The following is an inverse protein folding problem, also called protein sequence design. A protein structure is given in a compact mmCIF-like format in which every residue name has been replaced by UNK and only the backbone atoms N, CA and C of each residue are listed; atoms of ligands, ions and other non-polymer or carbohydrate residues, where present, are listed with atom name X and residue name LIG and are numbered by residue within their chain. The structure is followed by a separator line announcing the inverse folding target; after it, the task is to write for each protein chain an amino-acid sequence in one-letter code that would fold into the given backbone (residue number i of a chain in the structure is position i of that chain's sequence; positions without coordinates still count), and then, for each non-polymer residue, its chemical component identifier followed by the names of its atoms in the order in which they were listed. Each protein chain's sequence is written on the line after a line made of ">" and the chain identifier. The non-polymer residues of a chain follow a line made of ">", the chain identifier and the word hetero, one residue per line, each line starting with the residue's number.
data_IF_907421710213
#
_entry.id   IF_907421710213
#
_cell.length_a   1.000
_cell.length_b   1.000
_cell.length_c   1.000
_cell.angle_alpha   90.00
_cell.angle_beta   90.00
_cell.angle_gamma   90.00
#
_symmetry.space_group_name_H-M   'P 1'
#
loop_
_entity.id
_entity.type
_entity.pdbx_description
1 polymer ?
#
# COMPACT_ATOMS: atom_id res chain seq x y z
N UNK A 1 57.45 -65.43 -1.26
CA UNK A 1 56.68 -65.21 -0.56
C UNK A 1 56.58 -64.93 0.59
N UNK A 2 55.00 -64.57 1.64
CA UNK A 2 55.28 -64.83 2.72
C UNK A 2 56.18 -63.84 3.72
N UNK A 3 55.51 -62.57 4.21
CA UNK A 3 55.97 -62.34 5.63
C UNK A 3 55.91 -63.55 6.68
N UNK A 4 56.64 -63.62 8.28
CA UNK A 4 56.67 -62.45 8.90
C UNK A 4 58.03 -62.32 10.00
N UNK A 5 58.59 -61.76 11.33
CA UNK A 5 57.37 -61.59 12.36
C UNK A 5 58.23 -60.71 13.43
N UNK A 6 57.67 -60.15 13.90
CA UNK A 6 57.99 -58.91 15.42
C UNK A 6 59.11 -59.74 16.12
N UNK A 7 59.55 -58.31 16.62
CA UNK A 7 59.84 -58.37 18.08
C UNK A 7 61.21 -56.99 18.27
N UNK A 8 60.75 -56.02 18.71
CA UNK A 8 60.37 -55.49 20.08
C UNK A 8 61.44 -55.56 21.83
N UNK A 9 61.97 -54.19 21.42
CA UNK A 9 62.40 -53.74 22.96
C UNK A 9 62.70 -52.48 22.61
N UNK A 10 62.45 -51.43 23.75
CA UNK A 10 63.22 -50.48 24.05
C UNK A 10 63.90 -50.03 25.33
N UNK A 11 64.86 -49.29 25.58
CA UNK A 11 65.24 -48.78 26.64
C UNK A 11 67.01 -48.04 26.70
N UNK A 12 67.67 -47.50 27.40
CA UNK A 12 68.61 -46.90 27.70
C UNK A 12 68.22 -45.14 27.57
N UNK A 13 68.78 -44.84 28.58
CA UNK A 13 69.45 -43.54 28.71
C UNK A 13 70.85 -42.96 27.77
N UNK A 14 71.59 -41.89 27.75
CA UNK A 14 71.87 -41.25 28.46
C UNK A 14 72.60 -39.97 27.80
N UNK A 15 73.62 -39.31 28.03
CA UNK A 15 74.15 -37.39 28.06
C UNK A 15 75.06 -37.68 26.99
N UNK A 16 75.10 -35.68 26.50
CA UNK A 16 76.21 -35.14 26.75
C UNK A 16 75.92 -33.57 26.28
N UNK A 17 75.76 -33.29 27.14
CA UNK A 17 77.04 -32.11 27.83
C UNK A 17 77.23 -31.45 26.30
N UNK A 18 77.88 -29.59 26.04
CA UNK A 18 78.75 -29.56 25.00
C UNK A 18 78.27 -27.76 25.07
N UNK A 19 78.69 -27.20 25.37
CA UNK A 19 79.06 -25.63 25.15
C UNK A 19 79.15 -25.01 26.54
N UNK A 20 79.75 -23.84 26.68
CA UNK A 20 80.21 -22.76 27.70
C UNK A 20 80.39 -21.53 26.86
N UNK A 21 79.65 -20.32 27.45
CA UNK A 21 80.91 -19.07 26.45
C UNK A 21 79.88 -18.10 25.97
N UNK A 22 79.04 -17.04 25.95
CA UNK A 22 78.55 -16.06 25.30
C UNK A 22 78.04 -15.09 25.78
N UNK A 23 78.25 -14.27 26.45
CA UNK A 23 77.40 -13.13 27.45
C UNK A 23 76.37 -12.16 26.83
N UNK A 24 75.16 -13.03 27.20
CA UNK A 24 73.95 -12.19 26.41
C UNK A 24 73.57 -11.33 27.44
N UNK A 25 73.63 -10.09 27.03
CA UNK A 25 73.16 -9.08 27.94
C UNK A 25 71.31 -8.78 27.56
N UNK A 26 70.86 -9.55 27.83
CA UNK A 26 69.30 -9.07 27.46
C UNK A 26 68.50 -7.33 28.41
N UNK A 27 68.90 -6.77 26.96
CA UNK A 27 68.45 -5.35 27.84
C UNK A 27 67.14 -4.96 28.81
N UNK A 28 67.00 -4.40 29.51
CA UNK A 28 66.07 -3.73 30.78
C UNK A 28 64.91 -3.42 29.56
N UNK A 29 63.77 -3.72 29.46
CA UNK A 29 62.41 -2.82 29.02
C UNK A 29 61.76 -2.24 29.68
N UNK A 30 61.75 -0.96 28.70
CA UNK A 30 60.75 0.34 29.34
C UNK A 30 59.86 -0.41 29.92
N UNK A 31 59.20 -0.39 31.04
CA UNK A 31 57.89 -0.75 31.80
C UNK A 31 57.18 0.85 32.00
N UNK A 32 57.56 1.53 32.45
CA UNK A 32 57.46 2.72 32.86
C UNK A 32 56.50 3.08 30.91
N UNK A 33 57.27 3.31 30.22
CA UNK A 33 56.67 3.75 28.81
C UNK A 33 55.36 2.83 28.24
N UNK A 34 55.16 1.28 28.70
CA UNK A 34 54.43 0.77 28.46
C UNK A 34 52.96 0.81 29.80
N UNK A 35 53.31 1.74 30.89
CA UNK A 35 52.45 1.43 32.15
C UNK A 35 51.74 2.91 31.90
N UNK A 36 52.18 3.65 31.40
CA UNK A 36 51.54 5.35 30.80
C UNK A 36 50.80 4.65 29.54
N UNK A 37 50.63 4.32 28.54
CA UNK A 37 50.14 3.21 27.39
C UNK A 37 48.92 2.86 27.97
N UNK A 38 48.82 2.03 29.10
CA UNK A 38 47.90 1.48 29.51
C UNK A 38 46.85 2.37 30.21
N UNK A 39 47.51 3.71 31.30
CA UNK A 39 47.02 4.88 31.90
C UNK A 39 45.69 5.60 30.75
N UNK A 40 46.85 6.04 29.63
CA UNK A 40 46.26 6.75 28.96
C UNK A 40 45.16 5.98 27.78
N UNK A 41 44.88 4.80 27.61
CA UNK A 41 44.35 3.84 26.90
C UNK A 41 42.88 3.66 28.39
N UNK A 42 43.15 3.57 29.66
CA UNK A 42 42.32 3.47 30.78
C UNK A 42 41.34 5.14 30.38
N UNK A 43 41.91 5.87 30.78
CA UNK A 43 41.32 7.41 30.63
C UNK A 43 40.45 7.48 29.45
N UNK A 44 41.16 6.99 28.43
CA UNK A 44 40.49 7.20 27.01
C UNK A 44 38.82 6.25 27.30
N UNK A 45 38.81 4.87 27.66
CA UNK A 45 37.48 4.48 28.10
C UNK A 45 36.40 4.72 28.84
N UNK A 46 37.46 5.63 30.14
CA UNK A 46 36.25 6.03 30.85
C UNK A 46 35.70 7.10 30.65
N UNK A 47 36.58 7.93 29.58
CA UNK A 47 35.82 9.38 29.08
C UNK A 47 34.70 8.76 28.14
N UNK A 48 34.85 7.98 27.40
CA UNK A 48 34.30 7.13 26.27
C UNK A 48 33.17 6.17 26.60
N UNK A 49 33.13 5.92 27.88
CA UNK A 49 31.51 5.27 28.84
C UNK A 49 30.81 6.26 29.70
N UNK A 50 31.26 7.23 29.93
CA UNK A 50 30.70 8.88 30.02
C UNK A 50 30.18 9.19 29.58
N UNK A 51 30.21 9.29 27.64
CA UNK A 51 29.76 9.82 27.24
C UNK A 51 28.57 9.00 26.47
N UNK A 52 28.87 7.58 26.15
CA UNK A 52 27.98 6.64 25.92
C UNK A 52 27.17 6.83 27.22
N UNK A 53 27.06 6.97 28.28
CA UNK A 53 26.16 6.42 29.14
C UNK A 53 24.99 8.35 29.53
N UNK A 54 25.08 8.96 29.21
CA UNK A 54 24.95 10.24 28.73
C UNK A 54 24.01 10.61 27.75
N UNK A 55 24.77 9.86 25.95
CA UNK A 55 24.32 9.97 25.04
C UNK A 55 22.64 8.88 25.19
N UNK A 56 22.93 7.57 26.24
CA UNK A 56 21.40 6.73 26.38
C UNK A 56 20.38 7.52 27.51
N UNK A 57 21.20 8.22 28.21
CA UNK A 57 20.49 8.86 29.32
C UNK A 57 19.02 9.69 28.47
N UNK A 58 20.19 10.79 27.17
CA UNK A 58 19.33 11.95 26.63
C UNK A 58 18.32 11.10 25.83
N UNK A 59 18.51 9.93 24.92
CA UNK A 59 17.59 8.86 24.48
C UNK A 59 16.53 8.87 25.22
N UNK A 60 16.50 8.14 26.35
CA UNK A 60 15.55 8.39 27.25
C UNK A 60 14.87 9.18 27.24
N UNK A 61 15.22 10.88 27.78
CA UNK A 61 14.64 11.91 27.88
C UNK A 61 13.70 12.42 26.57
N UNK A 62 14.00 12.17 25.47
CA UNK A 62 13.99 12.55 24.12
C UNK A 62 12.46 11.18 24.12
N UNK A 63 12.40 10.02 24.25
CA UNK A 63 11.44 8.85 24.52
C UNK A 63 10.38 9.55 24.95
N UNK A 64 10.58 9.93 26.30
CA UNK A 64 9.65 10.46 27.22
C UNK A 64 8.75 11.47 26.69
N UNK A 65 9.88 12.55 25.87
CA UNK A 65 8.68 13.86 25.09
C UNK A 65 8.08 13.35 24.25
N UNK A 66 8.84 12.72 23.29
CA UNK A 66 7.94 11.94 22.12
C UNK A 66 6.19 11.39 22.41
N UNK A 67 6.56 10.42 23.74
CA UNK A 67 5.70 10.06 24.33
C UNK A 67 4.67 10.95 24.94
N UNK A 68 4.72 12.14 25.26
CA UNK A 68 3.66 13.22 26.06
C UNK A 68 3.32 13.73 24.60
N UNK A 69 4.08 13.94 23.92
CA UNK A 69 3.32 14.78 22.50
C UNK A 69 2.57 13.80 22.06
N UNK A 70 3.15 12.42 21.84
CA UNK A 70 2.13 11.42 20.93
C UNK A 70 0.66 11.62 21.77
N UNK A 71 0.54 11.82 22.97
CA UNK A 71 -0.85 11.98 23.88
C UNK A 71 -1.78 13.02 24.02
N UNK A 72 -1.31 14.22 23.02
CA UNK A 72 -2.12 15.51 23.29
C UNK A 72 -2.67 16.06 21.84
N UNK A 73 -2.90 14.75 20.93
CA UNK A 73 -3.57 15.07 19.39
C UNK A 73 -3.98 13.80 18.78
N UNK A 74 -5.26 13.12 18.91
CA UNK A 74 -5.80 12.12 18.51
C UNK A 74 -7.63 12.41 18.46
N UNK A 75 -7.92 13.19 17.40
CA UNK A 75 -9.33 12.41 17.52
C UNK A 75 -9.60 11.69 16.19
N UNK A 76 -9.88 10.55 16.67
CA UNK A 76 -9.82 9.65 15.06
C UNK A 76 -9.56 9.93 13.79
N UNK A 77 -8.73 9.43 13.07
CA UNK A 77 -8.71 8.56 12.11
C UNK A 77 -7.94 7.11 12.29
N UNK A 78 -8.00 5.79 11.39
CA UNK A 78 -7.66 4.65 11.64
C UNK A 78 -6.36 4.33 10.78
N UNK A 79 -5.64 3.18 11.33
CA UNK A 79 -4.11 2.83 10.73
C UNK A 79 -2.94 3.76 10.90
N UNK A 80 -2.18 3.35 11.72
CA UNK A 80 -1.15 3.76 12.36
C UNK A 80 0.07 2.91 11.22
N UNK A 81 0.30 4.03 10.11
CA UNK A 81 1.11 3.76 8.57
C UNK A 81 2.48 3.44 9.17
N UNK A 82 3.02 2.24 8.53
CA UNK A 82 4.31 1.31 9.14
C UNK A 82 5.40 2.63 8.90
N UNK A 83 6.52 2.72 9.16
CA UNK A 83 7.66 3.48 8.80
C UNK A 83 7.41 3.14 7.06
N UNK A 84 7.87 1.86 6.42
CA UNK A 84 7.94 1.83 4.77
C UNK A 84 6.86 2.52 4.46
N UNK A 85 5.44 2.66 4.68
CA UNK A 85 4.18 2.96 3.88
C UNK A 85 4.08 4.76 3.77
N UNK A 86 4.79 5.29 5.19
CA UNK A 86 5.26 6.68 5.13
C UNK A 86 6.48 6.84 3.97
N UNK A 87 7.77 5.87 3.52
CA UNK A 87 8.70 6.01 2.81
C UNK A 87 7.77 5.95 1.52
N UNK A 88 7.05 5.62 1.29
CA UNK A 88 6.32 4.83 -0.10
C UNK A 88 4.90 6.57 -0.59
N UNK A 89 4.45 6.85 0.35
CA UNK A 89 3.89 8.04 -0.23
C UNK A 89 4.50 9.10 0.07
N UNK A 90 5.77 9.39 0.96
CA UNK A 90 6.37 9.98 0.88
C UNK A 90 7.30 10.24 -1.03
N UNK A 91 8.07 9.10 -1.42
CA UNK A 91 8.28 9.07 -2.85
C UNK A 91 7.06 9.29 -3.97
N UNK A 92 5.98 8.68 -3.46
CA UNK A 92 5.05 8.75 -4.56
C UNK A 92 4.44 10.79 -4.56
N UNK A 93 4.65 11.53 -3.52
CA UNK A 93 4.42 12.57 -3.69
C UNK A 93 5.28 13.15 -4.50
N UNK A 94 6.86 12.92 -3.96
CA UNK A 94 7.78 13.34 -4.55
C UNK A 94 7.73 13.33 -6.24
N UNK A 95 6.88 12.26 -6.64
CA UNK A 95 7.39 12.06 -8.00
C UNK A 95 5.94 12.70 -8.80
N UNK A 96 4.64 12.83 -8.39
CA UNK A 96 4.30 13.54 -8.40
C UNK A 96 4.18 15.09 -8.71
N UNK A 97 4.84 15.45 -7.26
CA UNK A 97 5.46 17.05 -7.98
C UNK A 97 6.16 17.19 -9.52
N UNK A 98 7.54 16.22 -9.74
CA UNK A 98 7.73 15.86 -10.64
C UNK A 98 7.17 15.70 -11.62
N UNK A 99 6.24 14.82 -11.80
CA UNK A 99 5.36 14.73 -13.19
C UNK A 99 4.89 16.41 -12.72
N UNK A 100 3.77 16.74 -11.98
CA UNK A 100 3.17 18.07 -12.20
C UNK A 100 3.72 19.07 -12.69
N UNK A 101 5.03 19.38 -12.67
CA UNK A 101 6.14 20.25 -12.60
C UNK A 101 6.28 20.26 -14.19
N UNK A 102 6.65 18.87 -14.99
CA UNK A 102 7.06 18.58 -16.46
C UNK A 102 5.68 18.66 -17.20
N UNK A 103 3.98 18.15 -17.01
CA UNK A 103 3.12 18.05 -18.10
C UNK A 103 2.11 18.72 -17.01
N UNK A 104 1.99 18.92 -16.29
CA UNK A 104 0.77 19.27 -15.44
C UNK A 104 -0.23 19.02 -14.73
N UNK A 105 -1.09 19.32 -14.14
CA UNK A 105 -1.95 18.62 -13.62
C UNK A 105 -3.00 18.11 -14.55
N UNK A 106 -3.73 16.87 -14.44
CA UNK A 106 -5.06 16.52 -15.26
C UNK A 106 -6.44 17.26 -15.01
N UNK A 107 -6.77 17.50 -15.59
CA UNK A 107 -8.45 17.93 -15.25
C UNK A 107 -9.66 17.65 -16.38
N UNK A 108 -10.52 18.07 -16.16
CA UNK A 108 -11.46 17.51 -16.68
C UNK A 108 -11.37 18.06 -18.56
N UNK A 109 -10.79 18.58 -18.80
CA UNK A 109 -10.90 18.75 -19.90
C UNK A 109 -9.93 17.73 -20.82
N UNK A 110 -8.91 17.00 -20.54
CA UNK A 110 -7.74 16.39 -20.47
C UNK A 110 -7.48 14.81 -20.44
N UNK A 111 -7.69 14.92 -19.39
CA UNK A 111 -7.85 13.64 -18.24
C UNK A 111 -8.37 12.48 -19.09
N UNK A 112 -9.50 12.55 -19.99
CA UNK A 112 -10.14 11.70 -21.04
C UNK A 112 -8.87 11.15 -22.18
N UNK A 113 -8.63 12.15 -22.46
CA UNK A 113 -7.28 11.59 -24.00
C UNK A 113 -6.12 11.03 -22.78
N UNK A 114 -5.82 11.54 -21.84
CA UNK A 114 -4.77 10.82 -21.32
C UNK A 114 -4.93 9.11 -20.82
N UNK A 115 -5.76 9.14 -20.41
CA UNK A 115 -6.90 7.58 -20.01
C UNK A 115 -7.00 7.16 -21.55
N UNK A 116 -7.23 7.30 -22.60
CA UNK A 116 -7.39 6.71 -23.89
C UNK A 116 -6.16 6.15 -24.11
N UNK A 117 -5.43 7.34 -24.20
CA UNK A 117 -4.39 7.32 -24.42
C UNK A 117 -2.94 6.35 -23.82
N UNK A 118 -3.48 6.48 -22.30
CA UNK A 118 -2.91 5.14 -21.73
C UNK A 118 -2.95 3.53 -22.12
N UNK A 119 -4.12 3.70 -22.40
CA UNK A 119 -4.66 2.08 -22.88
C UNK A 119 -4.28 2.13 -23.87
N UNK A 120 -4.37 2.82 -24.84
CA UNK A 120 -3.70 2.12 -26.39
C UNK A 120 -2.17 2.60 -27.09
N UNK A 121 -1.34 3.08 -26.15
CA UNK A 121 -0.11 3.19 -25.90
C UNK A 121 0.44 3.93 -24.99
N UNK A 122 0.42 2.79 -23.61
CA UNK A 122 1.08 3.06 -22.87
C UNK A 122 2.64 4.37 -22.70
N UNK A 123 3.47 3.83 -23.71
CA UNK A 123 4.91 4.64 -23.79
C UNK A 123 4.16 5.57 -24.64
N UNK A 124 3.80 6.15 -25.28
CA UNK A 124 3.32 7.78 -25.40
C UNK A 124 2.58 8.34 -24.27
N UNK A 125 1.58 7.68 -24.08
CA UNK A 125 0.92 8.68 -23.09
C UNK A 125 1.93 8.75 -21.54
N UNK A 126 3.00 7.61 -21.15
CA UNK A 126 3.92 8.13 -19.94
C UNK A 126 4.74 9.37 -20.57
N UNK A 127 5.07 9.39 -21.97
CA UNK A 127 5.85 10.64 -22.54
C UNK A 127 5.07 11.74 -22.78
N UNK A 128 3.69 11.74 -22.76
CA UNK A 128 3.02 12.95 -23.26
C UNK A 128 2.54 13.82 -21.81
N UNK A 129 2.48 12.52 -20.83
CA UNK A 129 1.82 12.83 -19.68
C UNK A 129 2.48 12.60 -18.24
N UNK A 130 3.54 11.27 -18.86
CA UNK A 130 3.89 10.97 -17.17
C UNK A 130 3.37 9.80 -16.52
N UNK A 131 3.51 8.78 -16.03
CA UNK A 131 3.38 7.40 -15.54
C UNK A 131 2.15 7.57 -14.98
N UNK A 132 1.11 7.11 -15.01
CA UNK A 132 -0.35 7.00 -14.37
C UNK A 132 -0.41 7.58 -12.98
N UNK A 133 -0.05 6.49 -12.25
CA UNK A 133 0.26 6.40 -10.70
C UNK A 133 0.39 8.05 -10.23
N UNK A 134 1.28 8.94 -11.10
CA UNK A 134 1.99 9.63 -10.76
C UNK A 134 0.94 11.14 -11.29
N UNK A 135 -0.02 10.96 -11.58
CA UNK A 135 -1.09 11.92 -11.82
C UNK A 135 -2.06 12.77 -11.64
N UNK A 136 -1.14 13.95 -11.03
CA UNK A 136 -2.12 14.78 -9.90
C UNK A 136 -3.86 14.97 -10.52
N UNK A 137 -4.25 14.27 -9.99
CA UNK A 137 -6.04 14.81 -10.76
C UNK A 137 -6.62 15.76 -9.81
N UNK A 138 -6.04 16.26 -9.11
CA UNK A 138 -7.22 17.19 -7.67
C UNK A 138 -8.08 18.16 -8.15
N UNK A 139 -7.77 18.69 -9.77
CA UNK A 139 -8.84 19.19 -10.33
C UNK A 139 -9.75 18.94 -11.69
N UNK A 140 -9.76 17.36 -11.25
CA UNK A 140 -11.29 16.65 -11.70
C UNK A 140 -12.42 16.72 -11.15
N UNK A 141 -13.21 16.52 -11.65
CA UNK A 141 -14.61 16.69 -11.23
C UNK A 141 -15.53 15.68 -12.20
N UNK A 142 -15.27 15.39 -12.84
CA UNK A 142 -16.19 14.21 -13.59
C UNK A 142 -15.01 13.05 -14.50
N UNK A 143 -15.19 11.69 -13.97
CA UNK A 143 -14.05 10.64 -14.58
C UNK A 143 -15.21 9.79 -15.25
N UNK A 144 -16.12 10.19 -15.79
CA UNK A 144 -16.95 9.46 -16.13
C UNK A 144 -16.52 9.12 -17.68
N UNK A 145 -17.13 7.95 -17.91
CA UNK A 145 -16.27 6.69 -18.68
C UNK A 145 -14.76 6.61 -18.92
N UNK A 146 -14.02 6.62 -17.86
CA UNK A 146 -12.56 7.23 -18.31
C UNK A 146 -11.93 6.16 -18.99
N UNK A 147 -12.35 4.71 -17.84
CA UNK A 147 -12.08 3.55 -18.50
C UNK A 147 -12.72 2.64 -18.88
N UNK A 148 -13.66 3.54 -19.45
CA UNK A 148 -14.99 2.10 -20.30
C UNK A 148 -14.53 2.04 -21.54
N UNK A 149 -14.73 0.58 -21.69
CA UNK A 149 -14.71 -0.49 -23.07
C UNK A 149 -15.97 -0.07 -23.81
N UNK A 150 -15.91 -0.52 -24.78
CA UNK A 150 -16.65 -0.81 -25.89
C UNK A 150 -17.11 0.40 -27.02
N UNK A 151 -17.50 -0.10 -27.82
CA UNK A 151 -18.00 0.94 -29.21
C UNK A 151 -18.89 2.04 -29.19
N UNK A 152 -19.45 2.04 -28.03
CA UNK A 152 -20.31 3.03 -27.86
C UNK A 152 -20.45 3.94 -26.89
N UNK A 153 -19.27 3.72 -25.94
CA UNK A 153 -19.59 5.01 -24.71
C UNK A 153 -17.86 4.70 -24.12
N UNK A 154 -17.03 4.21 -25.12
CA UNK A 154 -15.37 4.01 -24.07
C UNK A 154 -14.68 3.42 -25.64
N UNK A 155 -13.54 3.14 -25.04
CA UNK A 155 -12.59 2.23 -26.48
C UNK A 155 -11.82 0.79 -26.15
N UNK A 156 -11.64 -0.02 -27.01
CA UNK A 156 -11.19 -1.53 -26.84
C UNK A 156 -10.52 -1.88 -26.05
N UNK A 157 -9.49 -1.03 -26.40
CA UNK A 157 -8.29 -1.15 -25.33
C UNK A 157 -8.41 -1.07 -23.50
N UNK A 158 -9.87 -0.08 -23.30
CA UNK A 158 -10.05 -0.35 -21.92
C UNK A 158 -10.01 -2.19 -21.58
N UNK A 159 -10.32 -2.95 -21.89
CA UNK A 159 -10.80 -4.10 -21.99
C UNK A 159 -9.57 -4.90 -21.48
N UNK A 160 -8.57 -4.17 -21.26
CA UNK A 160 -7.17 -4.94 -20.52
C UNK A 160 -6.57 -3.93 -19.33
N UNK A 161 -7.24 -2.77 -19.12
CA UNK A 161 -6.79 -2.12 -18.11
C UNK A 161 -7.10 -2.63 -16.70
N UNK A 162 -5.39 -2.79 -15.63
CA UNK A 162 -5.70 -2.44 -14.51
C UNK A 162 -4.16 -2.72 -13.69
N UNK A 163 -4.13 -1.49 -14.16
CA UNK A 163 -3.25 -0.27 -13.39
C UNK A 163 -3.74 0.07 -11.96
N UNK A 164 -2.09 0.65 -11.66
CA UNK A 164 -2.16 1.19 -9.80
C UNK A 164 -2.43 2.56 -10.21
N UNK A 165 -3.94 2.51 -9.82
CA UNK A 165 -4.66 4.31 -9.73
C UNK A 165 -4.82 4.50 -8.30
N UNK A 166 -4.36 3.74 -7.25
CA UNK A 166 -4.16 4.07 -5.78
C UNK A 166 -4.06 5.41 -5.14
N UNK A 167 -3.33 6.01 -5.69
CA UNK A 167 -2.63 6.85 -5.13
C UNK A 167 -3.66 8.05 -5.69
N UNK A 168 -4.41 7.94 -6.64
CA UNK A 168 -4.98 9.21 -7.19
C UNK A 168 -5.70 9.74 -5.88
N UNK A 169 -6.04 11.06 -6.03
CA UNK A 169 -6.84 11.68 -4.73
C UNK A 169 -7.91 12.66 -5.29
N UNK A 170 -9.29 11.88 -5.21
CA UNK A 170 -10.20 11.05 -5.50
C UNK A 170 -11.21 12.71 -4.98
N UNK A 171 -10.77 13.31 -3.82
CA UNK A 171 -11.83 13.76 -3.29
C UNK A 171 -12.38 15.28 -3.73
N UNK A 172 -12.67 15.68 -5.05
CA UNK A 172 -13.23 16.75 -5.93
C UNK A 172 -13.91 15.81 -6.59
N UNK A 173 -13.84 14.85 -7.15
CA UNK A 173 -14.76 13.83 -7.91
C UNK A 173 -16.07 13.88 -7.62
N UNK A 174 -17.37 14.45 -8.87
CA UNK A 174 -18.52 14.09 -8.09
C UNK A 174 -19.25 13.41 -8.79
N UNK A 175 -18.59 12.93 -9.99
CA UNK A 175 -19.19 11.68 -11.12
C UNK A 175 -17.91 11.00 -11.44
N UNK A 176 -18.01 9.39 -11.16
CA UNK A 176 -17.38 8.39 -11.17
C UNK A 176 -18.79 7.17 -12.41
N UNK A 177 -19.52 8.10 -13.13
CA UNK A 177 -20.37 6.71 -13.50
C UNK A 177 -19.71 5.87 -14.68
N UNK A 178 -19.95 4.94 -15.12
CA UNK A 178 -19.30 3.86 -16.40
C UNK A 178 -17.44 3.82 -16.37
N UNK A 179 -16.81 4.41 -15.03
CA UNK A 179 -15.49 4.67 -14.96
C UNK A 179 -14.97 3.21 -15.72
N UNK A 180 -15.18 2.20 -14.91
CA UNK A 180 -14.47 0.99 -15.54
C UNK A 180 -15.67 0.10 -16.34
N UNK A 181 -16.66 0.67 -16.86
CA UNK A 181 -17.38 -0.21 -17.45
C UNK A 181 -16.87 -0.65 -18.82
N UNK A 182 -17.31 -2.05 -18.54
CA UNK A 182 -16.79 -3.55 -19.56
C UNK A 182 -15.34 -3.54 -19.86
N UNK A 183 -14.79 -3.49 -18.31
CA UNK A 183 -13.35 -2.96 -18.22
C UNK A 183 -12.94 -4.93 -17.36
N UNK A 184 -13.33 -5.65 -19.08
CA UNK A 184 -13.26 -6.80 -18.11
C UNK A 184 -12.11 -7.28 -17.37
N UNK A 185 -10.64 -7.12 -17.84
CA UNK A 185 -9.37 -6.70 -17.02
C UNK A 185 -9.13 -6.53 -15.38
N UNK A 186 -10.27 -5.74 -15.41
CA UNK A 186 -9.85 -4.81 -14.20
C UNK A 186 -10.00 -5.48 -12.79
N UNK A 187 -9.27 -5.71 -11.57
CA UNK A 187 -9.65 -5.81 -10.64
C UNK A 187 -9.33 -5.10 -9.71
N UNK A 188 -9.35 -3.80 -9.28
CA UNK A 188 -9.10 -2.63 -8.79
C UNK A 188 -7.43 -2.55 -8.01
N UNK A 189 -6.45 -3.03 -9.08
CA UNK A 189 -5.03 -3.11 -8.14
C UNK A 189 -4.48 -1.59 -7.54
N UNK A 190 -3.77 -2.14 -6.37
CA UNK A 190 -2.86 -1.17 -5.37
C UNK A 190 -4.36 -0.92 -4.39
N UNK A 191 -5.45 -0.92 -4.73
CA UNK A 191 -6.75 -0.84 -3.50
C UNK A 191 -7.68 0.47 -4.21
N UNK A 192 -8.45 0.49 -4.83
CA UNK A 192 -9.36 1.89 -4.63
C UNK A 192 -9.82 2.08 -3.47
N UNK A 193 -10.30 0.91 -2.39
CA UNK A 193 -10.80 1.53 -1.52
C UNK A 193 -10.16 2.55 -0.57
N UNK A 194 -9.13 3.00 -0.79
CA UNK A 194 -8.24 3.91 -0.37
C UNK A 194 -9.04 5.16 -0.68
N UNK A 195 -9.33 5.09 -1.98
CA UNK A 195 -9.98 7.01 -2.57
C UNK A 195 -11.02 7.53 -1.68
N UNK A 196 -10.93 8.56 -1.83
CA UNK A 196 -11.62 9.58 -0.77
C UNK A 196 -13.04 9.69 -2.06
N UNK A 197 -14.29 9.62 -1.86
CA UNK A 197 -15.34 9.44 -2.64
C UNK A 197 -16.55 10.21 -1.79
N UNK A 198 -16.12 11.02 -0.68
CA UNK A 198 -16.68 11.69 0.14
C UNK A 198 -18.04 12.96 -0.96
N UNK A 199 -16.94 13.62 -2.12
CA UNK A 199 -18.08 14.31 -3.12
C UNK A 199 -18.87 13.50 -4.32
N UNK A 200 -18.50 12.37 -4.10
CA UNK A 200 -19.18 11.54 -5.47
C UNK A 200 -20.46 11.72 -5.14
N UNK A 201 -21.40 11.44 -6.22
CA UNK A 201 -22.60 11.58 -6.24
C UNK A 201 -23.10 10.50 -7.07
N UNK A 202 -22.39 9.94 -8.33
CA UNK A 202 -23.10 9.44 -8.96
C UNK A 202 -21.71 7.99 -9.69
N UNK A 203 -22.39 6.54 -9.42
CA UNK A 203 -21.18 5.49 -9.49
C UNK A 203 -22.66 4.72 -10.61
N UNK A 204 -22.93 4.88 -11.54
CA UNK A 204 -24.03 4.51 -12.14
C UNK A 204 -23.33 3.64 -13.44
N UNK A 205 -23.38 2.40 -13.57
CA UNK A 205 -22.55 1.00 -14.52
C UNK A 205 -20.77 1.40 -13.83
N UNK A 206 -20.41 1.98 -12.79
CA UNK A 206 -18.77 2.19 -12.49
C UNK A 206 -17.96 1.14 -12.60
N UNK A 207 -18.58 0.10 -12.16
CA UNK A 207 -17.95 -1.35 -12.66
C UNK A 207 -18.90 -2.50 -13.31
N UNK A 208 -19.95 -1.72 -13.93
CA UNK A 208 -20.93 -2.90 -14.99
C UNK A 208 -19.65 -3.39 -15.85
N UNK A 209 -20.10 -4.83 -15.85
CA UNK A 209 -19.11 -6.05 -16.85
C UNK A 209 -17.91 -5.81 -16.61
N UNK A 210 -17.52 -5.31 -15.22
CA UNK A 210 -15.98 -5.68 -15.19
C UNK A 210 -15.56 -6.67 -14.71
N UNK A 211 -15.24 -8.21 -15.33
CA UNK A 211 -16.13 -9.48 -14.94
C UNK A 211 -14.52 -9.93 -14.14
N UNK A 212 -13.56 -8.88 -13.89
CA UNK A 212 -12.90 -9.63 -12.91
C UNK A 212 -12.53 -8.88 -11.64
N UNK A 213 -13.52 -7.94 -11.48
CA UNK A 213 -13.77 -6.79 -10.35
C UNK A 213 -13.82 -7.89 -9.18
N UNK A 214 -12.86 -7.70 -8.12
CA UNK A 214 -12.95 -8.12 -6.55
C UNK A 214 -12.46 -7.07 -5.76
N UNK A 215 -12.68 -5.97 -5.85
CA UNK A 215 -11.94 -4.98 -4.67
C UNK A 215 -11.98 -4.65 -3.54
N UNK A 216 -11.58 -5.00 -2.53
CA UNK A 216 -12.05 -4.69 -1.16
C UNK A 216 -12.68 -3.16 -0.87
N UNK A 217 -13.65 -2.89 -0.77
CA UNK A 217 -14.70 -1.82 -0.87
C UNK A 217 -14.78 -1.21 0.40
N UNK A 218 -13.92 -1.86 1.79
CA UNK A 218 -14.73 -1.85 3.21
C UNK A 218 -14.72 0.02 3.51
N UNK A 219 -13.73 0.16 3.36
CA UNK A 219 -13.61 2.11 3.31
C UNK A 219 -14.57 2.78 2.97
N UNK A 220 -14.98 2.24 1.63
CA UNK A 220 -16.26 3.22 1.12
C UNK A 220 -17.21 3.66 2.04
N UNK A 221 -17.68 2.54 3.19
CA UNK A 221 -18.82 2.24 3.73
C UNK A 221 -19.02 3.95 4.37
N UNK A 222 -18.45 4.36 5.27
CA UNK A 222 -18.33 6.02 5.45
C UNK A 222 -18.22 6.33 4.76
N UNK A 223 -18.23 6.70 3.53
CA UNK A 223 -17.69 7.86 2.33
C UNK A 223 -18.98 7.97 1.44
N UNK A 224 -19.83 6.77 1.31
CA UNK A 224 -21.17 7.24 0.58
C UNK A 224 -22.23 8.40 1.01
N UNK A 225 -21.39 9.18 2.03
CA UNK A 225 -22.26 10.49 2.47
C UNK A 225 -23.40 10.76 1.40
N UNK A 226 -22.75 11.12 0.19
CA UNK A 226 -23.31 11.98 -0.55
C UNK A 226 -24.16 11.37 -1.98
N UNK A 227 -23.72 9.69 -2.08
CA UNK A 227 -24.00 8.89 -3.57
C UNK A 227 -25.43 9.01 -3.58
N UNK A 228 -26.23 9.11 -4.97
CA UNK A 228 -27.62 8.96 -5.25
C UNK A 228 -27.83 8.78 -6.08
N UNK A 229 -26.94 7.86 -7.15
CA UNK A 229 -27.14 7.15 -8.15
C UNK A 229 -25.86 5.97 -7.86
N UNK A 230 -26.47 4.60 -7.81
CA UNK A 230 -25.44 3.33 -8.09
C UNK A 230 -25.85 2.80 -8.80
N UNK A 231 -27.07 2.66 -9.98
CA UNK A 231 -27.69 2.19 -11.02
C UNK A 231 -27.18 1.21 -12.02
N UNK A 232 -26.83 -0.03 -11.58
CA UNK A 232 -26.43 -0.99 -12.69
C UNK A 232 -24.68 -1.16 -12.19
N UNK A 233 -24.48 -0.78 -10.81
CA UNK A 233 -22.64 -0.07 -10.30
C UNK A 233 -22.03 -1.70 -10.51
N UNK A 234 -22.34 -3.15 -9.93
CA UNK A 234 -21.99 -4.03 -10.81
C UNK A 234 -22.18 -5.19 -11.29
N UNK A 235 -23.06 -4.43 -11.73
CA UNK A 235 -23.93 -5.59 -13.61
C UNK A 235 -23.32 -6.18 -14.21
N UNK A 236 -22.99 -7.23 -13.87
CA UNK A 236 -22.44 -8.49 -14.97
C UNK A 236 -20.76 -8.38 -14.66
N UNK A 237 -20.39 -7.53 -12.74
CA UNK A 237 -19.33 -7.89 -12.20
C UNK A 237 -18.98 -9.40 -11.89
N UNK A 238 -18.68 -9.79 -12.49
CA UNK A 238 -19.06 -12.01 -12.22
C UNK A 238 -17.90 -12.45 -11.09
N UNK A 239 -17.13 -11.86 -11.16
CA UNK A 239 -16.05 -12.34 -10.35
C UNK A 239 -16.16 -11.33 -8.60
N UNK A 240 -17.17 -10.58 -8.34
CA UNK A 240 -17.02 -9.95 -7.89
C UNK A 240 -18.06 -10.48 -6.46
N UNK A 241 -17.45 -10.36 -4.91
CA UNK A 241 -17.97 -11.59 -3.65
C UNK A 241 -18.63 -10.01 -3.19
N UNK A 242 -18.29 -9.17 -3.35
CA UNK A 242 -19.19 -8.45 -1.88
C UNK A 242 -18.34 -7.48 -0.73
N UNK A 243 -17.13 -7.57 -0.93
CA UNK A 243 -16.30 -7.90 0.14
C UNK A 243 -16.52 -6.31 0.70
N UNK A 244 -16.82 -5.71 1.78
CA UNK A 244 -16.86 -4.66 2.46
C UNK A 244 -18.40 -3.92 2.44
N UNK A 245 -18.94 -4.71 1.49
CA UNK A 245 -20.56 -4.05 1.24
C UNK A 245 -21.05 -3.82 2.66
N UNK A 246 -21.06 -4.76 3.70
CA UNK A 246 -21.22 -5.12 5.06
C UNK A 246 -20.75 -3.49 5.95
N UNK A 247 -19.76 -3.11 5.72
CA UNK A 247 -19.91 -1.76 5.97
C UNK A 247 -20.43 -0.10 5.57
N UNK A 248 -21.36 -0.60 4.23
CA UNK A 248 -22.05 0.71 3.69
C UNK A 248 -23.41 1.21 4.28
N UNK A 249 -23.30 2.44 4.32
CA UNK A 249 -24.59 3.07 4.79
C UNK A 249 -25.34 3.81 3.54
N UNK A 250 -26.00 2.75 2.74
CA UNK A 250 -26.63 3.03 1.51
C UNK A 250 -28.30 3.96 1.42
N UNK A 251 -28.31 4.02 2.92
CA UNK A 251 -29.80 4.55 3.32
C UNK A 251 -30.20 5.87 2.50
N UNK A 252 -29.36 6.59 2.05
CA UNK A 252 -29.36 7.83 1.39
C UNK A 252 -29.21 7.97 0.01
N UNK A 253 -28.73 6.40 -1.03
CA UNK A 253 -29.15 6.42 -2.34
C UNK A 253 -30.39 6.27 -2.81
N UNK A 254 -30.64 7.12 -3.75
CA UNK A 254 -32.04 7.20 -4.54
C UNK A 254 -32.01 5.95 -5.66
N UNK A 255 -31.16 5.81 -6.36
CA UNK A 255 -31.59 4.95 -7.67
C UNK A 255 -29.65 3.71 -7.35
N UNK A 256 -30.68 2.17 -7.10
CA UNK A 256 -29.87 1.30 -6.89
C UNK A 256 -30.20 -0.05 -7.91
N UNK A 257 -31.32 0.01 -9.08
CA UNK A 257 -32.33 -0.51 -9.59
C UNK A 257 -30.85 -1.65 -10.23
N UNK A 258 -30.83 -2.86 -10.23
CA UNK A 258 -30.31 -3.75 -11.08
C UNK A 258 -28.72 -3.83 -11.02
N UNK A 259 -28.19 -3.11 -9.58
CA UNK A 259 -26.88 -3.00 -9.32
C UNK A 259 -26.22 -3.92 -9.39
N UNK A 260 -26.52 -5.43 -8.63
CA UNK A 260 -26.31 -6.91 -8.66
C UNK A 260 -26.63 -7.62 -10.23
N UNK A 261 -27.41 -7.40 -10.94
CA UNK A 261 -27.81 -8.02 -12.01
C UNK A 261 -26.66 -8.73 -12.64
N UNK A 262 -26.61 -10.25 -12.86
CA UNK A 262 -25.41 -10.71 -13.57
C UNK A 262 -24.21 -10.69 -12.30
N UNK A 263 -24.45 -10.06 -11.27
CA UNK A 263 -22.96 -10.45 -10.47
C UNK A 263 -23.30 -11.98 -10.05
N UNK A 264 -22.66 -12.50 -9.79
CA UNK A 264 -22.91 -14.42 -9.39
C UNK A 264 -22.19 -14.68 -8.75
N UNK A 265 -20.89 -14.08 -8.24
CA UNK A 265 -20.46 -14.78 -6.78
C UNK A 265 -20.89 -14.14 -5.98
N UNK A 266 -21.17 -12.84 -6.10
CA UNK A 266 -22.05 -12.06 -4.72
C UNK A 266 -23.67 -12.51 -4.26
N UNK A 267 -24.26 -12.90 -5.38
CA UNK A 267 -25.69 -13.81 -5.47
C UNK A 267 -25.31 -15.11 -5.00
N UNK A 268 -24.00 -16.22 -5.04
CA UNK A 268 -24.01 -17.16 -4.53
C UNK A 268 -23.52 -17.30 -2.94
N UNK A 269 -22.74 -16.41 -2.28
CA UNK A 269 -21.96 -15.88 -1.25
C UNK A 269 -23.06 -15.15 -0.57
N UNK A 270 -24.79 -15.79 -0.51
CA UNK A 270 -25.64 -14.57 0.02
C UNK A 270 -25.81 -13.19 0.36
N UNK A 271 -25.11 -12.38 -0.84
CA UNK A 271 -24.95 -11.18 -0.99
C UNK A 271 -25.96 -10.13 -0.25
N UNK A 272 -27.31 -10.60 -0.26
CA UNK A 272 -28.64 -10.08 0.32
C UNK A 272 -28.55 -9.69 1.55
N UNK A 273 -27.48 -10.50 2.33
CA UNK A 273 -27.33 -10.11 4.00
C UNK A 273 -25.84 -9.10 4.26
N UNK A 274 -25.79 -8.66 3.15
CA UNK A 274 -23.98 -7.94 3.21
C UNK A 274 -24.49 -6.28 3.09
N UNK A 275 -26.00 -5.95 2.82
CA UNK A 275 -26.01 -4.50 2.13
C UNK A 275 -27.30 -4.44 2.87
N UNK A 276 -28.16 -4.51 3.56
CA UNK A 276 -29.05 -4.38 4.82
C UNK A 276 -30.42 -4.83 4.38
N UNK A 277 -31.65 -5.15 5.21
CA UNK A 277 -32.56 -5.77 4.35
C UNK A 277 -33.68 -5.28 3.19
N UNK A 278 -32.95 -4.20 2.64
CA UNK A 278 -33.55 -3.73 1.85
C UNK A 278 -33.49 -4.26 0.05
N UNK A 279 -32.89 -5.56 0.27
CA UNK A 279 -32.29 -6.10 -1.08
C UNK A 279 -33.44 -7.25 -1.52
N UNK A 280 -34.64 -7.14 -1.48
CA UNK A 280 -36.04 -8.55 -1.82
C UNK A 280 -36.24 -8.46 -3.30
N UNK A 281 -35.05 -7.71 -3.94
CA UNK A 281 -35.85 -8.19 -5.61
C UNK A 281 -35.14 -9.20 -6.18
N UNK A 282 -36.25 -10.18 -6.62
CA UNK A 282 -35.40 -11.19 -7.64
C UNK A 282 -35.58 -10.99 -9.00
N UNK A 283 -35.19 -11.40 -9.93
CA UNK A 283 -35.14 -11.19 -11.32
C UNK A 283 -36.72 -10.85 -11.50
N UNK A 284 -37.51 -9.32 -11.87
CA UNK A 284 -38.26 -9.53 -12.52
C UNK A 284 -39.03 -7.93 -11.94
N UNK A 285 -38.75 -8.15 -10.49
CA UNK A 285 -39.23 -6.51 -10.07
C UNK A 285 -38.99 -5.68 -9.79
N UNK A 286 -39.29 -4.38 -10.49
CA UNK A 286 -38.61 -2.90 -9.94
C UNK A 286 -39.39 -2.71 -8.43
N UNK A 287 -38.72 -2.23 -7.73
CA UNK A 287 -39.27 -1.65 -6.08
C UNK A 287 -38.64 -0.27 -6.76
N UNK A 288 -39.10 0.84 -5.75
CA UNK A 288 -38.76 1.99 -6.42
C UNK A 288 -38.43 2.53 -4.50
N UNK A 289 -37.53 3.55 -4.49
CA UNK A 289 -37.17 3.75 -3.09
C UNK A 289 -37.47 5.39 -2.29
N UNK A 290 -38.48 4.98 -1.74
CA UNK A 290 -39.09 6.00 -0.57
C UNK A 290 -39.73 5.15 0.35
N UNK A 291 -39.62 4.10 0.60
CA UNK A 291 -40.64 3.53 1.69
C UNK A 291 -39.68 3.07 2.78
N UNK A 292 -38.24 3.26 2.66
CA UNK A 292 -37.27 3.10 3.84
C UNK A 292 -37.25 3.91 5.16
N UNK A 293 -38.50 4.67 4.95
CA UNK A 293 -38.47 5.57 6.35
C UNK A 293 -39.67 5.06 7.39
N UNK A 294 -40.76 3.98 7.64
CA UNK A 294 -41.37 3.46 8.37
C UNK A 294 -41.26 1.88 8.79
N UNK A 295 -39.77 1.37 9.22
CA UNK A 295 -39.84 0.29 9.77
C UNK A 295 -39.08 0.73 11.21
N UNK A 296 -39.76 1.27 12.37
CA UNK A 296 -39.55 1.33 13.48
C UNK A 296 -41.22 1.52 14.29
N UNK A 297 -42.03 0.33 14.72
CA UNK A 297 -42.97 0.35 15.35
C UNK A 297 -43.49 -1.25 15.53
#
# INVERSE_FOLDING_TARGET
>A
MQSPTKKQKIGGRDTCEGCVGDDIKMKQVDFDAGQKQIDDLHSSVSNYTSVKKDKTKLLEEVKVMCDKERKKKEPTMQHLQTGEELRIILEVKKKREEVVREFGKRTNEDIKEAARMWCEDMCIAEAEYGHIMYWDVSEVTSMGGLFSAGERYGYEAAKQFDDDISWWEMGNVEDMSFMFYDAESFKGKGGIGRWDIGACRDFYAMFGGAKKFNGDLRCWGERLVNADNMQIMFCGASSFEGKGLEEWDVGRVRVMRWMFDGAWEFLLCGGKQRVGEAWFGGCGDVMNMKDTRNIFG
#
